data_IF_163782106821
#
_entry.id   IF_163782106821
#
_cell.length_a   1.000
_cell.length_b   1.000
_cell.length_c   1.000
_cell.angle_alpha   90.00
_cell.angle_beta   90.00
_cell.angle_gamma   90.00
#
_symmetry.space_group_name_H-M   'P 1'
#
loop_
_entity.id
_entity.type
_entity.pdbx_description
1 polymer ?
#
# COMPACT_ATOMS: atom_id res chain seq x y z
N UNK A 1 20.60 15.16 1.39
CA UNK A 1 20.29 15.92 -0.22
C UNK A 1 20.52 14.63 -1.13
N UNK A 2 20.77 13.44 -0.85
CA UNK A 2 20.86 12.01 -1.39
C UNK A 2 19.38 11.12 -1.55
N UNK A 3 17.93 12.13 -1.62
CA UNK A 3 16.67 11.55 -1.99
C UNK A 3 16.18 11.27 -3.40
N UNK A 4 17.32 10.71 -4.55
CA UNK A 4 17.12 11.08 -5.70
C UNK A 4 16.52 9.55 -6.63
N UNK A 5 16.52 8.53 -5.85
CA UNK A 5 15.64 7.14 -5.76
C UNK A 5 14.15 7.62 -5.08
N UNK A 6 14.06 7.81 -4.15
CA UNK A 6 12.72 8.16 -3.60
C UNK A 6 11.49 8.96 -4.51
N UNK A 7 12.36 10.29 -4.80
CA UNK A 7 12.12 11.40 -5.68
C UNK A 7 11.39 10.59 -6.86
N UNK A 8 12.29 9.57 -7.58
CA UNK A 8 11.71 8.49 -8.75
C UNK A 8 10.50 7.94 -8.50
N UNK A 9 10.93 6.81 -7.44
CA UNK A 9 9.50 5.69 -7.06
C UNK A 9 8.77 6.77 -7.13
N UNK A 10 8.37 7.92 -5.77
CA UNK A 10 7.55 8.39 -6.09
C UNK A 10 7.38 9.61 -7.24
N UNK A 11 7.66 9.58 -8.03
CA UNK A 11 7.44 10.26 -9.33
C UNK A 11 6.62 9.28 -10.36
N UNK A 12 7.02 8.18 -10.38
CA UNK A 12 6.36 6.93 -11.29
C UNK A 12 5.06 6.78 -10.61
N UNK A 13 5.09 6.71 -9.19
CA UNK A 13 3.67 6.10 -8.32
C UNK A 13 2.65 6.99 -9.16
N UNK A 14 3.39 8.39 -8.78
CA UNK A 14 2.23 9.41 -9.06
C UNK A 14 1.96 9.60 -10.77
N UNK A 15 2.70 9.39 -11.58
CA UNK A 15 2.39 9.17 -12.89
C UNK A 15 1.30 7.84 -13.40
N UNK A 16 1.25 7.19 -12.58
CA UNK A 16 0.73 5.47 -12.65
C UNK A 16 -0.64 5.86 -12.37
N UNK A 17 -0.66 6.91 -11.16
CA UNK A 17 -2.33 7.29 -10.72
C UNK A 17 -2.81 8.39 -11.28
N UNK A 18 -2.60 9.21 -12.18
CA UNK A 18 -2.92 10.35 -12.69
C UNK A 18 -3.48 10.15 -13.87
N UNK A 19 -3.19 8.87 -14.32
CA UNK A 19 -4.07 8.59 -15.54
C UNK A 19 -5.48 7.55 -15.28
N UNK A 20 -5.74 7.46 -13.68
CA UNK A 20 -7.39 6.58 -13.64
C UNK A 20 -8.25 7.36 -13.20
N UNK A 21 -9.08 6.92 -13.71
CA UNK A 21 -10.81 7.63 -14.07
C UNK A 21 -11.02 8.02 -12.20
N UNK A 22 -11.51 8.77 -11.83
CA UNK A 22 -11.48 9.55 -10.43
C UNK A 22 -11.86 8.62 -9.13
N UNK A 23 -12.83 7.59 -9.95
CA UNK A 23 -13.05 6.54 -9.10
C UNK A 23 -12.19 4.83 -8.31
N UNK A 24 -11.09 5.26 -9.71
CA UNK A 24 -10.09 4.09 -9.17
C UNK A 24 -9.40 4.58 -8.83
N UNK A 25 -8.66 6.23 -8.68
CA UNK A 25 -7.68 7.21 -7.87
C UNK A 25 -7.21 6.54 -6.75
N UNK A 26 -8.13 6.50 -5.86
CA UNK A 26 -7.94 5.49 -4.80
C UNK A 26 -7.46 3.97 -4.73
N UNK A 27 -7.84 3.23 -6.04
CA UNK A 27 -7.18 2.18 -6.07
C UNK A 27 -5.74 2.32 -6.43
N UNK A 28 -5.46 3.14 -7.07
CA UNK A 28 -3.90 3.40 -7.67
C UNK A 28 -3.10 3.54 -6.30
N UNK A 29 -3.99 4.48 -5.34
CA UNK A 29 -3.07 5.17 -4.60
C UNK A 29 -2.63 3.74 -3.42
N UNK A 30 -3.82 2.93 -3.40
CA UNK A 30 -3.41 1.23 -2.58
C UNK A 30 -2.58 0.63 -3.34
N UNK A 31 -2.69 0.34 -4.75
CA UNK A 31 -1.24 -0.40 -5.39
C UNK A 31 -0.36 0.17 -5.18
N UNK A 32 -0.34 1.56 -5.44
CA UNK A 32 1.02 2.14 -4.88
C UNK A 32 1.55 2.16 -3.77
N UNK A 33 1.05 2.15 -2.35
CA UNK A 33 0.92 2.20 -1.07
C UNK A 33 1.51 -0.12 -0.69
N UNK A 34 1.07 -0.64 -1.53
CA UNK A 34 1.01 -2.03 -1.60
C UNK A 34 2.56 -2.47 -1.67
N UNK A 35 2.77 -1.60 -2.85
CA UNK A 35 4.47 -1.71 -3.83
C UNK A 35 5.45 -1.30 -2.78
N UNK A 36 4.93 -0.14 -2.30
CA UNK A 36 5.78 0.83 -1.98
C UNK A 36 6.57 -0.34 -0.05
N UNK A 37 5.46 -0.87 0.31
CA UNK A 37 5.60 -1.40 1.53
C UNK A 37 6.52 -2.65 1.37
N UNK A 38 6.83 -3.04 -0.05
CA UNK A 38 8.06 -3.79 -0.63
C UNK A 38 9.17 -3.48 0.35
N UNK A 39 9.15 -2.13 0.44
CA UNK A 39 10.64 -1.69 0.37
C UNK A 39 10.67 -1.04 1.54
N UNK A 40 9.45 -0.38 2.12
CA UNK A 40 9.56 0.42 3.75
C UNK A 40 8.89 -0.80 4.63
N UNK A 41 8.96 -2.18 4.82
CA UNK A 41 7.75 -3.11 5.52
C UNK A 41 7.14 -2.06 7.08
N UNK A 42 7.39 -1.04 7.27
CA UNK A 42 6.86 -0.66 8.25
C UNK A 42 5.74 0.81 8.49
N UNK A 43 4.69 0.35 9.38
CA UNK A 43 3.57 1.29 9.07
C UNK A 43 4.09 2.75 9.26
N UNK A 44 4.80 3.32 10.64
CA UNK A 44 4.90 4.61 10.78
C UNK A 44 6.18 5.26 9.74
N UNK A 45 7.49 4.39 9.21
CA UNK A 45 8.12 4.38 8.43
C UNK A 45 7.39 4.95 6.88
N UNK A 46 6.81 4.07 6.45
CA UNK A 46 6.29 4.31 5.04
C UNK A 46 5.30 5.65 5.23
N UNK A 47 4.11 5.69 6.35
CA UNK A 47 3.80 6.54 6.46
C UNK A 47 4.42 8.26 6.13
N UNK A 48 5.10 8.21 7.69
CA UNK A 48 6.36 9.49 7.52
C UNK A 48 6.91 9.76 6.31
N UNK A 49 6.99 8.90 5.21
CA UNK A 49 7.61 8.92 3.22
C UNK A 49 6.43 9.47 2.72
N UNK A 50 5.33 8.46 2.57
CA UNK A 50 4.37 8.63 1.40
C UNK A 50 3.33 9.76 1.72
N UNK A 51 2.71 9.53 3.37
CA UNK A 51 1.87 10.60 3.32
C UNK A 51 1.85 11.94 3.09
N UNK A 52 3.16 12.63 3.16
CA UNK A 52 3.46 13.80 2.30
C UNK A 52 3.06 14.35 1.25
N UNK A 53 3.21 13.14 0.18
CA UNK A 53 2.82 13.00 -0.77
C UNK A 53 1.44 12.91 -1.28
N UNK A 54 0.97 11.74 -0.64
CA UNK A 54 -0.06 10.90 -0.84
C UNK A 54 -1.04 12.32 -0.47
N UNK A 55 -1.17 13.16 0.95
CA UNK A 55 -1.91 13.94 0.84
C UNK A 55 -2.20 15.17 -0.32
N UNK A 56 -1.32 15.60 -0.86
CA UNK A 56 -1.52 16.89 -2.00
C UNK A 56 -1.78 16.08 -2.95
N UNK A 57 -1.40 14.81 -3.56
CA UNK A 57 -2.32 13.68 -4.53
C UNK A 57 -3.70 13.75 -4.32
N UNK A 58 -3.96 13.66 -3.03
CA UNK A 58 -5.23 13.38 -2.83
C UNK A 58 -6.14 14.05 -3.45
N UNK A 59 -5.39 15.41 -3.19
CA UNK A 59 -6.52 16.67 -3.20
C UNK A 59 -6.65 16.80 -4.78
N UNK A 60 -5.36 16.96 -5.82
CA UNK A 60 -5.69 16.78 -7.16
C UNK A 60 -6.76 15.88 -7.34
N UNK A 61 -6.44 14.72 -7.29
CA UNK A 61 -7.61 13.65 -7.67
C UNK A 61 -8.55 13.21 -7.09
N UNK A 62 -9.02 14.50 -6.31
CA UNK A 62 -10.65 14.58 -5.50
C UNK A 62 -10.40 12.66 -5.03
N UNK A 63 -9.86 12.79 -4.02
CA UNK A 63 -9.20 11.69 -3.46
C UNK A 63 -9.87 12.26 -1.73
N UNK A 64 -10.41 11.92 -1.24
CA UNK A 64 -10.32 12.43 0.21
C UNK A 64 -9.39 12.10 1.35
N UNK A 65 -8.72 12.65 1.95
CA UNK A 65 -7.23 12.60 2.62
C UNK A 65 -8.11 11.62 3.56
N UNK A 66 -9.06 10.80 3.98
CA UNK A 66 -8.86 9.26 5.00
C UNK A 66 -8.91 8.47 4.12
N UNK A 67 -9.62 8.36 2.37
CA UNK A 67 -9.52 7.37 1.84
C UNK A 67 -8.14 7.61 1.15
N UNK A 68 -7.45 8.33 1.33
CA UNK A 68 -6.09 8.01 1.19
C UNK A 68 -5.38 7.11 2.50
N UNK A 69 -5.72 8.06 3.36
CA UNK A 69 -5.24 7.07 4.83
C UNK A 69 -5.62 5.74 4.85
N UNK A 70 -6.87 5.33 4.23
CA UNK A 70 -7.15 3.90 4.15
C UNK A 70 -6.49 3.17 3.57
N UNK A 71 -6.18 3.63 1.97
CA UNK A 71 -5.31 3.03 0.94
C UNK A 71 -3.97 3.19 1.34
N UNK A 72 -3.56 3.70 2.12
CA UNK A 72 -1.90 2.97 3.07
C UNK A 72 -2.38 1.77 4.20
N UNK A 73 -2.96 2.24 4.86
CA UNK A 73 -3.37 1.28 5.99
C UNK A 73 -3.50 -0.09 5.31
N UNK A 74 -4.49 -0.20 4.47
CA UNK A 74 -4.55 -1.44 3.66
C UNK A 74 -3.52 -1.89 3.17
N UNK A 75 -2.72 -1.37 2.48
CA UNK A 75 -1.49 -0.89 1.51
C UNK A 75 -0.48 -2.08 2.59
N UNK A 76 0.08 -1.18 3.68
CA UNK A 76 0.79 -2.07 4.42
C UNK A 76 0.31 -3.01 5.36
N UNK A 77 -0.79 -3.07 6.34
CA UNK A 77 -1.14 -3.88 6.84
C UNK A 77 -1.17 -5.32 5.72
N UNK A 78 -1.40 -5.47 4.58
CA UNK A 78 -1.27 -6.62 3.98
C UNK A 78 -0.02 -7.33 3.16
N UNK A 79 0.79 -6.50 2.93
CA UNK A 79 2.23 -6.56 2.55
C UNK A 79 3.08 -7.01 3.81
N UNK A 80 2.94 -6.34 4.62
CA UNK A 80 3.84 -7.05 5.96
C UNK A 80 4.11 -8.46 6.46
N UNK A 81 3.15 -9.32 6.11
CA UNK A 81 2.56 -11.00 6.64
C UNK A 81 3.17 -11.40 5.11
N UNK A 82 3.70 -10.88 4.17
CA UNK A 82 3.96 -11.94 3.07
C UNK A 82 5.31 -11.50 2.38
N UNK A 83 5.56 -9.98 2.26
CA UNK A 83 6.95 -9.70 2.23
C UNK A 83 8.34 -9.70 3.19
N UNK A 84 9.13 -10.58 2.56
CA UNK A 84 10.84 -11.04 3.25
C UNK A 84 11.43 -9.65 3.41
N UNK A 85 10.91 -8.44 3.52
CA UNK A 85 11.63 -7.51 3.98
C UNK A 85 11.19 -7.33 5.16
N UNK A 86 10.22 -8.20 5.36
CA UNK A 86 9.29 -7.66 7.11
C UNK A 86 9.82 -8.54 7.83
N UNK A 87 10.99 -7.80 8.58
CA UNK A 87 11.80 -8.42 9.54
C UNK A 87 11.10 -8.93 10.61
N UNK A 88 9.95 -8.55 10.92
CA UNK A 88 9.44 -9.20 12.24
C UNK A 88 8.63 -10.78 11.62
N UNK A 89 8.27 -10.21 10.61
CA UNK A 89 7.60 -11.54 10.15
C UNK A 89 8.52 -12.77 9.61
N UNK A 90 9.47 -12.81 9.22
CA UNK A 90 10.58 -13.19 8.91
C UNK A 90 11.20 -13.48 10.03
N UNK A 91 11.33 -13.28 11.35
CA UNK A 91 11.51 -13.74 12.68
C UNK A 91 10.50 -14.75 13.14
N UNK A 92 9.75 -14.72 12.84
CA UNK A 92 8.26 -15.52 13.39
C UNK A 92 8.59 -16.66 12.63
N UNK A 93 8.37 -16.80 11.26
CA UNK A 93 8.99 -17.62 10.09
C UNK A 93 9.75 -18.48 10.79
N UNK A 94 11.18 -17.96 11.19
CA UNK A 94 12.13 -18.77 11.51
C UNK A 94 11.91 -19.12 12.88
N UNK A 95 11.43 -18.99 14.02
CA UNK A 95 10.78 -19.08 15.05
C UNK A 95 9.83 -20.51 15.31
N UNK A 96 8.80 -20.45 14.08
CA UNK A 96 8.26 -21.52 13.45
C UNK A 96 8.71 -22.88 12.80
N UNK A 97 9.98 -22.81 12.09
CA UNK A 97 10.45 -23.27 11.55
C UNK A 97 9.74 -23.76 9.78
N UNK A 98 9.27 -22.36 9.69
CA UNK A 98 8.83 -22.59 8.59
C UNK A 98 9.36 -21.51 7.13
N UNK A 99 9.44 -22.56 6.28
CA UNK A 99 10.30 -21.65 5.15
C UNK A 99 9.57 -20.53 4.07
N UNK A 100 10.22 -19.19 4.59
CA UNK A 100 9.22 -17.75 3.74
C UNK A 100 8.58 -18.54 2.32
N UNK A 101 9.43 -19.10 1.21
CA UNK A 101 8.72 -20.18 -0.30
C UNK A 101 7.56 -20.85 0.52
N UNK A 102 7.58 -21.51 1.76
CA UNK A 102 6.39 -22.54 1.53
C UNK A 102 5.26 -21.70 2.11
N UNK A 103 5.52 -20.90 3.06
CA UNK A 103 4.61 -20.00 3.67
C UNK A 103 3.97 -18.91 2.36
N UNK A 104 4.53 -18.34 1.63
CA UNK A 104 3.91 -17.52 0.50
C UNK A 104 3.11 -18.21 -0.56
N UNK A 105 3.47 -19.34 -1.12
CA UNK A 105 3.10 -20.48 -1.81
C UNK A 105 1.44 -20.21 -0.99
N UNK A 106 0.78 -20.91 0.32
CA UNK A 106 0.01 -21.45 1.13
C UNK A 106 -0.38 -19.71 1.58
N UNK A 107 -0.18 -18.52 1.44
CA UNK A 107 -0.36 -17.59 1.88
C UNK A 107 -1.38 -16.68 0.94
N UNK A 108 -0.01 -17.01 -0.27
CA UNK A 108 -0.71 -16.09 -1.73
C UNK A 108 -2.17 -16.18 -2.55
N UNK A 109 -3.10 -17.62 -1.95
CA UNK A 109 -4.60 -17.37 -2.61
C UNK A 109 -5.16 -16.50 -1.64
N UNK A 110 -4.87 -16.37 -0.56
CA UNK A 110 -5.81 -15.80 0.90
C UNK A 110 -5.28 -14.34 0.73
N UNK A 111 -4.06 -14.15 0.25
CA UNK A 111 -3.60 -12.54 0.31
C UNK A 111 -4.33 -12.29 -1.08
N UNK A 112 -4.70 -12.74 -2.55
CA UNK A 112 -5.32 -12.43 -3.46
C UNK A 112 -6.60 -12.00 -2.83
N UNK A 113 -7.29 -12.68 -1.92
CA UNK A 113 -8.52 -12.55 -1.46
C UNK A 113 -8.63 -11.10 -1.14
N UNK A 114 -7.75 -10.98 -0.01
CA UNK A 114 -7.78 -9.42 0.48
C UNK A 114 -7.53 -8.71 -0.52
N UNK A 115 -6.38 -8.53 -1.01
CA UNK A 115 -6.07 -7.50 -2.22
C UNK A 115 -7.54 -7.54 -2.71
N UNK A 116 -8.12 -8.11 -3.41
CA UNK A 116 -9.53 -7.60 -3.90
C UNK A 116 -10.63 -7.33 -2.94
N UNK A 117 -10.77 -7.38 -1.82
CA UNK A 117 -11.21 -6.97 -0.69
C UNK A 117 -11.24 -6.06 -0.61
N UNK A 118 -9.94 -5.79 -0.54
CA UNK A 118 -9.14 -4.06 -0.01
C UNK A 118 -9.57 -3.11 -1.28
N UNK A 119 -9.24 -3.72 -2.17
CA UNK A 119 -9.01 -2.98 -3.42
C UNK A 119 -10.72 -2.33 -3.67
N UNK A 120 -12.04 -3.44 -3.63
CA UNK A 120 -13.31 -3.24 -3.35
C UNK A 120 -13.65 -2.12 -2.19
N UNK A 121 -12.71 -2.00 -1.17
CA UNK A 121 -13.49 -0.93 -0.14
C UNK A 121 -12.80 -0.14 -0.38
N UNK A 122 -11.65 0.26 -0.70
CA UNK A 122 -10.96 1.53 -1.17
C UNK A 122 -12.11 1.97 -2.62
N UNK A 123 -12.29 1.52 -3.02
CA UNK A 123 -12.81 2.36 -4.17
C UNK A 123 -14.72 2.72 -3.94
N UNK A 124 -15.34 1.82 -2.93
CA UNK A 124 -16.48 2.16 -2.46
C UNK A 124 -16.18 3.57 -1.56
N UNK A 125 -15.35 3.54 -0.64
CA UNK A 125 -14.52 4.63 -0.32
C UNK A 125 -14.80 5.90 -0.72
N UNK A 126 -14.16 5.79 -2.53
CA UNK A 126 -13.87 6.95 -3.31
C UNK A 126 -15.58 7.27 -3.58
N UNK A 127 -16.00 6.30 -4.07
CA UNK A 127 -17.26 6.68 -4.60
C UNK A 127 -18.84 7.24 -3.44
N UNK A 128 -18.47 7.01 -2.51
CA UNK A 128 -19.25 7.13 -1.07
C UNK A 128 -18.17 8.78 -0.60
N UNK A 129 -17.19 9.14 -1.62
CA UNK A 129 -16.69 10.29 -0.60
C UNK A 129 -16.70 10.17 1.06
N UNK A 130 -15.75 8.66 1.75
CA UNK A 130 -16.29 8.68 3.28
C UNK A 130 -15.28 9.73 3.10
N UNK A 131 -15.14 10.52 4.64
CA UNK A 131 -14.74 11.37 5.16
C UNK A 131 -14.53 10.78 6.96
N UNK A 132 -14.39 9.54 7.28
CA UNK A 132 -14.17 9.53 8.40
C UNK A 132 -16.09 9.30 9.13
#
# INVERSE_FOLDING_TARGET
EDGQIMDSVVHGLGNLVGDFPVALSALGMFLAQLGFNFVVPSGSGQALVTMPIMAPLSDVLDVTRQTSVLAYQLGDGLGNILYPTSGYFMATLALAGVRWDKWVRFFLPLFVIWVIIAAGFTVYAQVTLWNG
#
